data_IF_026402920668
#
_entry.id   IF_026402920668
#
_cell.length_a   1.000
_cell.length_b   1.000
_cell.length_c   1.000
_cell.angle_alpha   90.00
_cell.angle_beta   90.00
_cell.angle_gamma   90.00
#
_symmetry.space_group_name_H-M   'P 1'
#
loop_
_entity.id
_entity.type
_entity.pdbx_description
1 polymer ?
#
# COMPACT_ATOMS: atom_id res chain seq x y z
N UNK A 1 5.57 -23.08 -7.79
CA UNK A 1 5.50 -23.45 -6.37
C UNK A 1 5.31 -24.73 -5.71
N UNK A 2 4.59 -25.31 -6.24
CA UNK A 2 4.07 -27.13 -6.04
C UNK A 2 5.39 -27.56 -5.89
N UNK A 3 6.42 -27.66 -7.03
CA UNK A 3 7.37 -28.46 -6.31
C UNK A 3 9.09 -27.50 -6.07
N UNK A 4 8.47 -26.45 -4.69
CA UNK A 4 9.71 -26.15 -4.25
C UNK A 4 10.47 -25.37 -4.56
N UNK A 5 9.95 -24.65 -5.84
CA UNK A 5 11.34 -23.86 -6.47
C UNK A 5 11.72 -22.41 -6.20
N UNK A 6 10.74 -21.77 -4.78
CA UNK A 6 10.60 -20.84 -4.41
C UNK A 6 10.51 -21.13 -3.00
N UNK A 7 10.80 -22.22 -2.98
CA UNK A 7 11.07 -22.83 -1.35
C UNK A 7 12.43 -22.80 -0.59
N UNK A 8 12.57 -22.42 0.59
CA UNK A 8 13.90 -22.34 1.09
C UNK A 8 14.48 -24.45 1.35
N UNK A 9 15.48 -24.31 1.14
CA UNK A 9 16.12 -25.53 0.50
C UNK A 9 15.96 -26.99 1.87
N UNK A 10 15.65 -26.37 2.86
CA UNK A 10 15.37 -26.89 4.09
C UNK A 10 14.19 -27.56 3.54
N UNK A 11 13.29 -26.83 3.51
CA UNK A 11 11.40 -27.07 3.30
C UNK A 11 11.63 -28.79 2.08
N UNK A 12 12.45 -28.02 1.20
CA UNK A 12 12.21 -29.38 -0.09
C UNK A 12 13.11 -30.46 0.20
N UNK A 13 13.91 -30.64 0.97
CA UNK A 13 14.91 -31.81 1.52
C UNK A 13 14.20 -32.35 2.98
N UNK A 14 13.23 -31.15 3.64
CA UNK A 14 12.40 -32.18 4.71
C UNK A 14 11.70 -32.90 3.91
N UNK A 15 10.34 -32.67 2.86
CA UNK A 15 9.68 -33.24 2.40
C UNK A 15 10.44 -34.73 1.60
N UNK A 16 11.11 -34.24 1.05
CA UNK A 16 11.90 -35.37 0.38
C UNK A 16 12.34 -36.43 1.21
N UNK A 17 12.46 -36.16 2.08
CA UNK A 17 13.02 -37.50 3.02
C UNK A 17 11.60 -37.90 4.26
N UNK A 18 10.74 -37.12 3.88
CA UNK A 18 9.24 -37.73 4.38
C UNK A 18 8.69 -38.67 3.72
N UNK A 19 8.89 -38.20 1.97
CA UNK A 19 8.65 -39.32 1.67
C UNK A 19 9.03 -40.33 0.78
N UNK A 20 10.44 -40.45 0.99
CA UNK A 20 11.90 -41.39 1.19
C UNK A 20 11.44 -42.66 1.96
N UNK A 21 11.36 -42.20 3.45
CA UNK A 21 11.04 -42.44 4.64
C UNK A 21 9.54 -43.20 4.95
N UNK A 22 8.43 -43.19 3.35
CA UNK A 22 7.15 -43.20 4.07
C UNK A 22 6.74 -42.57 5.42
N UNK A 23 6.71 -41.44 5.71
CA UNK A 23 6.66 -41.33 7.20
C UNK A 23 5.86 -39.99 6.32
N UNK A 24 4.76 -39.73 7.26
CA UNK A 24 3.37 -39.18 6.54
C UNK A 24 2.53 -38.27 7.96
N UNK A 25 3.22 -37.87 8.51
CA UNK A 25 2.66 -37.24 9.91
C UNK A 25 1.75 -36.50 10.06
N UNK A 26 0.90 -36.46 10.81
CA UNK A 26 -0.30 -35.13 10.73
C UNK A 26 0.58 -34.28 11.21
N UNK A 27 0.22 -32.81 10.88
CA UNK A 27 0.62 -32.02 12.17
C UNK A 27 0.00 -30.73 12.07
N UNK A 28 -0.27 -30.04 13.16
CA UNK A 28 -0.44 -28.50 13.44
C UNK A 28 0.39 -27.53 13.24
N UNK A 29 0.34 -26.98 12.12
CA UNK A 29 1.26 -25.63 11.86
C UNK A 29 0.21 -24.26 12.39
N UNK A 30 1.04 -23.78 13.26
CA UNK A 30 0.52 -22.42 13.86
C UNK A 30 1.64 -21.24 12.89
N UNK A 31 0.75 -20.39 12.59
CA UNK A 31 1.42 -19.12 11.89
C UNK A 31 1.17 -17.74 12.46
N UNK A 32 1.65 -16.99 13.02
CA UNK A 32 1.86 -15.45 14.04
C UNK A 32 2.97 -14.69 13.71
N UNK A 33 2.49 -13.73 13.71
CA UNK A 33 2.73 -11.98 13.38
C UNK A 33 3.80 -11.72 15.07
N UNK A 34 4.46 -10.69 15.07
CA UNK A 34 5.25 -10.53 16.44
C UNK A 34 5.13 -8.77 16.66
N UNK A 35 4.04 -8.41 16.11
CA UNK A 35 3.50 -6.92 16.15
C UNK A 35 2.18 -6.93 15.88
N UNK A 36 1.54 -5.93 16.64
CA UNK A 36 0.32 -5.18 16.54
C UNK A 36 0.33 -5.01 14.56
N UNK A 37 -0.40 -5.07 14.07
CA UNK A 37 -0.87 -5.08 12.51
C UNK A 37 -2.29 -4.73 12.06
N UNK A 38 -2.21 -4.36 10.77
CA UNK A 38 -3.30 -4.41 10.45
C UNK A 38 -3.04 -5.70 9.22
N UNK A 39 -4.00 -6.79 9.17
CA UNK A 39 -3.26 -8.16 8.59
C UNK A 39 -3.77 -7.58 7.10
N UNK A 40 -2.81 -8.46 6.25
CA UNK A 40 -2.92 -8.52 4.80
C UNK A 40 -2.30 -10.02 4.22
N UNK A 41 -2.88 -10.40 2.75
CA UNK A 41 -2.53 -11.38 2.38
C UNK A 41 -3.19 -12.85 2.81
N UNK A 42 -3.44 -13.21 3.93
CA UNK A 42 -4.27 -13.68 4.17
C UNK A 42 -4.95 -15.24 2.95
N UNK A 43 -5.77 -14.55 2.03
CA UNK A 43 -6.87 -14.45 1.03
C UNK A 43 -5.69 -15.27 -0.22
N UNK A 44 -4.49 -14.09 -0.45
CA UNK A 44 -3.66 -14.87 -1.03
C UNK A 44 -2.33 -16.23 -0.59
N UNK A 45 -2.41 -16.32 0.74
CA UNK A 45 -1.80 -17.17 1.38
C UNK A 45 -2.30 -18.42 1.31
N UNK A 46 -3.93 -18.76 1.74
CA UNK A 46 -4.99 -19.52 1.09
C UNK A 46 -5.46 -20.37 -0.30
N UNK A 47 -5.25 -19.07 -0.98
CA UNK A 47 -4.86 -19.13 -2.72
C UNK A 47 -3.68 -20.04 -2.97
N UNK A 48 -2.56 -19.87 -2.06
CA UNK A 48 -1.35 -20.60 -2.43
C UNK A 48 -1.39 -22.01 -1.88
N UNK A 49 -2.28 -22.31 -0.73
CA UNK A 49 -2.49 -23.62 -0.11
C UNK A 49 -3.66 -24.45 -1.26
N UNK A 50 -4.38 -23.93 -1.24
CA UNK A 50 -5.05 -24.46 -2.15
C UNK A 50 -4.64 -24.68 -3.57
N UNK A 51 -3.85 -24.21 -4.59
CA UNK A 51 -3.50 -24.26 -5.56
C UNK A 51 -1.98 -24.90 -5.65
N UNK A 52 -1.44 -24.91 -4.65
CA UNK A 52 -0.24 -25.42 -4.60
C UNK A 52 0.11 -26.36 -3.66
N UNK A 53 -0.85 -27.19 -2.49
CA UNK A 53 -0.49 -28.14 -2.00
C UNK A 53 -0.40 -29.10 -3.18
N UNK A 54 -0.11 -30.50 -2.69
CA UNK A 54 0.04 -31.76 -2.93
C UNK A 54 -1.38 -32.64 -2.83
N UNK A 55 -2.32 -32.35 -1.49
CA UNK A 55 -3.55 -32.64 -1.26
C UNK A 55 -4.37 -31.78 -1.06
N UNK A 56 -4.58 -30.66 -1.70
CA UNK A 56 -5.32 -29.91 -0.61
C UNK A 56 -6.86 -30.21 0.36
N UNK A 57 -7.60 -31.58 -0.35
CA UNK A 57 -8.66 -32.32 0.45
C UNK A 57 -8.14 -33.12 2.00
N UNK A 58 -6.82 -32.96 2.01
CA UNK A 58 -6.42 -33.76 3.24
C UNK A 58 -6.04 -32.61 3.94
N UNK A 59 -5.98 -31.49 3.61
CA UNK A 59 -5.59 -30.11 4.72
C UNK A 59 -7.00 -29.51 5.57
N UNK A 60 -6.44 -29.56 6.65
CA UNK A 60 -7.73 -28.60 7.24
C UNK A 60 -7.05 -27.26 7.59
N UNK A 61 -7.83 -26.02 7.43
CA UNK A 61 -7.14 -24.85 7.57
C UNK A 61 -8.27 -23.52 7.82
N UNK A 62 -7.95 -22.84 8.88
CA UNK A 62 -8.51 -21.82 9.81
C UNK A 62 -7.85 -20.61 9.47
N UNK A 63 -8.34 -19.68 9.51
CA UNK A 63 -7.94 -18.20 9.32
C UNK A 63 -8.43 -16.85 9.67
N UNK A 64 -7.81 -15.75 9.83
CA UNK A 64 -8.14 -14.75 10.10
C UNK A 64 -8.73 -14.05 9.07
N UNK A 65 -9.13 -13.00 8.58
CA UNK A 65 -9.43 -12.37 7.46
C UNK A 65 -8.59 -11.72 7.11
N UNK A 66 -8.19 -10.87 6.15
CA UNK A 66 -7.58 -9.90 5.59
C UNK A 66 -8.14 -8.56 5.62
N UNK A 67 -7.97 -7.34 6.65
CA UNK A 67 -8.22 -6.54 7.32
C UNK A 67 -8.07 -6.54 8.80
N UNK A 68 -8.16 -7.65 9.59
CA UNK A 68 -7.94 -7.82 10.68
C UNK A 68 -6.90 -7.50 11.42
N UNK A 69 -7.35 -6.51 12.52
CA UNK A 69 -5.78 -5.79 13.43
C UNK A 69 -5.69 -7.34 13.89
N UNK A 70 -4.39 -7.40 14.53
CA UNK A 70 -4.02 -8.48 15.14
C UNK A 70 -2.88 -8.05 16.54
N UNK A 71 -2.65 -8.50 17.62
CA UNK A 71 -1.93 -8.53 18.47
C UNK A 71 -0.53 -9.42 18.30
N UNK A 72 0.53 -8.97 19.31
CA UNK A 72 1.62 -10.03 18.41
C UNK A 72 1.36 -11.44 19.05
N UNK A 73 2.03 -12.35 18.95
CA UNK A 73 1.76 -13.92 18.77
C UNK A 73 0.47 -14.18 18.57
N UNK A 74 -0.74 -13.85 18.19
CA UNK A 74 -1.82 -14.05 18.16
C UNK A 74 -1.63 -15.21 16.31
N UNK A 75 -2.70 -15.83 16.23
CA UNK A 75 -2.66 -17.31 15.23
C UNK A 75 -3.44 -16.60 14.21
N UNK A 76 -2.86 -16.38 13.11
CA UNK A 76 -3.50 -15.87 12.09
C UNK A 76 -3.66 -17.07 10.94
N UNK A 77 -3.10 -18.06 11.09
CA UNK A 77 -3.51 -19.47 9.93
C UNK A 77 -2.78 -20.42 10.73
N UNK A 78 -3.58 -21.56 10.78
CA UNK A 78 -3.63 -22.87 11.38
C UNK A 78 -3.79 -23.65 10.41
N UNK A 79 -2.75 -24.89 9.76
CA UNK A 79 -3.05 -26.15 8.88
C UNK A 79 -2.95 -26.72 9.36
N UNK A 80 -3.85 -27.94 9.65
CA UNK A 80 -3.68 -28.98 9.99
C UNK A 80 -3.80 -30.07 8.95
N UNK A 81 -2.70 -30.90 9.00
CA UNK A 81 -2.80 -32.30 7.58
C UNK A 81 -1.32 -32.70 7.89
N UNK A 82 -1.49 -33.35 6.75
CA UNK A 82 0.15 -34.50 6.11
C UNK A 82 1.21 -33.31 6.00
N UNK A 83 2.17 -33.14 6.66
CA UNK A 83 2.98 -32.19 6.45
C UNK A 83 4.30 -32.08 5.21
N UNK A 84 4.09 -33.06 4.15
CA UNK A 84 4.65 -33.16 3.38
C UNK A 84 3.53 -33.15 1.91
N UNK A 85 2.32 -32.20 2.66
CA UNK A 85 1.43 -31.81 1.37
C UNK A 85 2.01 -30.32 1.48
N UNK A 86 2.32 -29.83 2.09
CA UNK A 86 2.33 -27.97 2.25
C UNK A 86 3.72 -27.86 2.89
N UNK A 87 4.64 -28.82 3.59
CA UNK A 87 6.23 -28.02 3.96
C UNK A 87 6.47 -27.04 2.73
N UNK A 88 6.86 -27.78 1.83
CA UNK A 88 7.17 -26.72 0.33
C UNK A 88 6.42 -24.93 0.46
N UNK A 89 5.42 -24.66 1.21
CA UNK A 89 4.64 -23.59 0.98
C UNK A 89 5.09 -22.37 2.02
N UNK A 90 5.60 -22.85 3.32
CA UNK A 90 5.81 -21.83 4.08
C UNK A 90 6.46 -20.86 3.66
N UNK A 91 7.56 -21.07 2.79
CA UNK A 91 8.30 -19.54 2.31
C UNK A 91 7.49 -18.92 1.84
N UNK A 92 6.71 -19.40 0.73
CA UNK A 92 5.85 -18.57 0.19
C UNK A 92 4.54 -17.74 0.71
N UNK A 93 4.01 -18.13 1.87
CA UNK A 93 2.80 -17.62 2.45
C UNK A 93 3.44 -16.71 3.57
N UNK A 94 4.48 -17.33 4.12
CA UNK A 94 4.85 -16.51 5.25
C UNK A 94 5.42 -14.92 4.47
N UNK A 95 5.79 -15.19 3.75
CA UNK A 95 6.64 -14.29 2.52
C UNK A 95 5.20 -12.70 2.41
N UNK A 96 3.54 -13.87 1.62
CA UNK A 96 3.19 -12.93 0.82
C UNK A 96 2.40 -12.19 2.41
N UNK A 97 2.18 -12.65 3.63
CA UNK A 97 1.69 -12.36 4.60
C UNK A 97 2.89 -11.23 5.10
N UNK A 98 3.90 -11.03 5.53
CA UNK A 98 4.89 -10.11 6.16
C UNK A 98 4.85 -9.21 5.35
N UNK A 99 4.53 -9.03 3.36
CA UNK A 99 4.60 -7.64 2.92
C UNK A 99 3.22 -7.52 2.65
N UNK A 100 2.72 -7.79 2.77
CA UNK A 100 0.68 -7.66 2.72
C UNK A 100 0.73 -6.49 3.92
N UNK A 101 1.21 -7.67 5.17
CA UNK A 101 0.61 -6.91 6.28
C UNK A 101 1.97 -5.11 6.18
N UNK A 102 2.93 -6.11 6.26
CA UNK A 102 3.60 -4.02 6.06
C UNK A 102 2.61 -3.49 4.86
N UNK A 103 2.29 -3.34 4.13
CA UNK A 103 1.77 -2.32 3.59
C UNK A 103 0.80 -1.79 3.50
N UNK A 104 -0.28 -2.86 4.07
CA UNK A 104 -1.45 -2.81 4.79
C UNK A 104 -1.62 -1.58 5.91
N UNK A 105 -1.00 -2.09 6.93
CA UNK A 105 -0.60 -1.27 7.85
C UNK A 105 0.14 -0.30 8.16
N UNK A 106 0.95 0.35 6.99
CA UNK A 106 1.76 1.35 6.99
C UNK A 106 0.29 2.38 6.21
N UNK A 107 -0.36 1.70 5.42
CA UNK A 107 -1.17 2.68 4.45
C UNK A 107 -2.37 2.63 5.49
N UNK A 108 -2.84 1.24 6.55
CA UNK A 108 -3.82 2.70 7.67
C UNK A 108 -3.58 3.03 7.91
N UNK A 109 -2.35 3.38 8.52
CA UNK A 109 -2.12 4.31 9.77
C UNK A 109 -2.02 5.92 8.68
N UNK A 110 -1.59 5.90 8.03
CA UNK A 110 -1.66 7.43 6.70
C UNK A 110 -2.97 7.20 6.92
N UNK A 111 -3.67 6.31 6.27
CA UNK A 111 -5.28 6.51 6.14
C UNK A 111 -5.96 7.15 7.41
N UNK A 112 -6.17 6.66 8.46
CA UNK A 112 -5.84 6.83 9.93
C UNK A 112 -5.71 8.61 10.29
N UNK A 113 -4.41 8.74 10.12
CA UNK A 113 -3.85 10.02 10.14
C UNK A 113 -4.48 11.27 9.62
N UNK A 114 -5.16 10.63 7.91
CA UNK A 114 -5.32 11.73 7.09
C UNK A 114 -7.02 12.29 7.23
N UNK A 115 -7.69 11.53 8.03
CA UNK A 115 -8.94 11.74 8.13
C UNK A 115 -9.47 12.81 8.75
N UNK A 116 -10.38 13.48 7.93
CA UNK A 116 -11.14 12.75 6.98
C UNK A 116 -10.52 12.87 5.51
N UNK A 117 -9.72 13.21 5.44
CA UNK A 117 -8.84 13.73 3.97
C UNK A 117 -9.14 12.12 3.42
N UNK A 118 -8.72 12.29 2.23
CA UNK A 118 -8.31 10.73 1.37
C UNK A 118 -6.78 10.72 1.01
N UNK A 119 -6.27 9.07 0.93
CA UNK A 119 -5.02 8.76 0.75
C UNK A 119 -5.24 8.25 -0.77
N UNK A 120 -4.13 8.48 -1.48
CA UNK A 120 -3.87 7.87 -2.89
C UNK A 120 -2.47 6.93 -2.39
N UNK A 121 -2.66 5.95 -3.35
CA UNK A 121 -1.13 5.25 -2.56
C UNK A 121 -0.18 5.22 -3.91
N UNK A 122 0.84 5.85 -3.97
CA UNK A 122 1.57 5.97 -4.91
C UNK A 122 3.00 5.84 -4.82
N UNK A 123 3.20 4.33 -4.13
CA UNK A 123 4.64 3.72 -3.82
C UNK A 123 4.73 2.97 -5.58
N UNK A 124 3.98 2.54 -6.47
CA UNK A 124 4.41 1.84 -7.71
C UNK A 124 6.03 1.47 -8.27
N UNK A 125 6.43 2.81 -7.92
CA UNK A 125 8.02 2.70 -8.66
C UNK A 125 8.51 2.69 -7.75
N UNK A 126 8.35 2.60 -6.71
CA UNK A 126 9.54 2.52 -5.09
C UNK A 126 9.76 0.59 -5.04
N UNK A 127 9.53 -0.17 -5.61
CA UNK A 127 9.79 -1.26 -5.45
C UNK A 127 9.52 -2.21 -7.26
N UNK A 128 9.86 -3.56 -7.04
CA UNK A 128 9.46 -4.36 -8.28
C UNK A 128 8.38 -4.63 -8.99
N UNK A 129 7.90 -3.96 -10.06
CA UNK A 129 6.82 -4.05 -10.51
C UNK A 129 5.72 -5.52 -10.36
N UNK A 130 6.84 -6.87 -10.34
CA UNK A 130 5.45 -8.07 -9.79
C UNK A 130 4.90 -8.23 -8.42
N UNK A 131 5.52 -7.24 -7.51
CA UNK A 131 4.53 -7.01 -5.96
C UNK A 131 3.12 -6.19 -6.51
N UNK A 132 3.42 -5.39 -6.87
CA UNK A 132 2.34 -4.41 -7.49
C UNK A 132 0.79 -4.43 -7.08
N UNK A 133 0.31 -6.03 -7.85
CA UNK A 133 -0.85 -6.87 -7.55
C UNK A 133 -1.66 -6.67 -6.13
N UNK A 134 -0.56 -6.95 -5.28
CA UNK A 134 -0.89 -7.69 -4.29
C UNK A 134 -0.98 -6.36 -3.32
N UNK A 135 0.32 -5.43 -3.35
CA UNK A 135 0.33 -4.01 -2.77
C UNK A 135 -0.47 -3.38 -2.66
N UNK A 136 -1.59 -3.13 -3.84
CA UNK A 136 -2.52 -2.34 -4.46
C UNK A 136 -3.92 -2.98 -3.92
N UNK A 137 -4.00 -3.81 -4.20
CA UNK A 137 -4.79 -4.71 -2.95
C UNK A 137 -4.72 -4.29 -1.41
N UNK A 138 -3.47 -4.43 -0.68
CA UNK A 138 -3.40 -4.58 0.73
C UNK A 138 -3.42 -3.06 0.94
N UNK A 139 -3.24 -2.28 -0.19
CA UNK A 139 -3.62 -0.41 0.46
C UNK A 139 -5.03 -0.24 0.13
N UNK A 140 -5.78 -0.81 -0.53
CA UNK A 140 -7.07 -0.20 -1.11
C UNK A 140 -8.68 -1.09 0.04
N UNK A 141 -7.68 -2.96 0.77
CA UNK A 141 -8.48 -2.79 2.02
C UNK A 141 -8.22 -1.58 3.57
N UNK A 142 -6.63 -1.54 3.07
CA UNK A 142 -6.20 -0.60 3.72
C UNK A 142 -7.05 0.94 4.26
N UNK A 143 -7.97 1.21 3.01
CA UNK A 143 -8.84 2.33 3.35
C UNK A 143 -8.15 3.49 2.41
N UNK A 144 -7.10 3.06 1.27
CA UNK A 144 -6.84 4.00 0.26
C UNK A 144 -7.50 4.09 -0.51
N UNK A 145 -8.02 5.14 -1.71
CA UNK A 145 -9.33 5.44 -2.22
C UNK A 145 -8.86 5.12 -3.50
N UNK A 146 -7.34 4.78 -3.85
CA UNK A 146 -6.68 4.87 -5.51
C UNK A 146 -5.56 4.76 -5.13
N UNK A 147 -5.13 4.15 -6.41
CA UNK A 147 -3.55 3.62 -6.01
C UNK A 147 -3.21 3.79 -8.01
N UNK A 148 -1.88 3.74 -8.47
CA UNK A 148 -1.22 4.43 -9.06
C UNK A 148 -1.02 3.79 -10.44
N UNK A 149 -1.17 2.05 -10.44
CA UNK A 149 -1.24 1.67 -11.85
C UNK A 149 -2.74 0.38 -11.89
N UNK A 150 -2.80 -0.13 -13.22
CA UNK A 150 -3.84 -1.14 -13.34
C UNK A 150 -3.63 -2.25 -12.67
N UNK A 151 -2.32 -2.36 -12.72
CA UNK A 151 -2.14 -3.85 -11.75
C UNK A 151 -2.01 -4.14 -10.30
N UNK A 152 -1.74 -2.43 -10.23
CA UNK A 152 -2.47 -2.42 -8.29
C UNK A 152 -3.71 -2.33 -8.06
N UNK A 153 -4.74 -1.60 -9.18
CA UNK A 153 -6.29 -2.10 -8.75
C UNK A 153 -6.96 -3.22 -9.36
N UNK A 154 -6.34 -4.03 -10.12
CA UNK A 154 -6.71 -5.15 -10.66
C UNK A 154 -7.78 -6.12 -9.14
N UNK A 155 -7.72 -7.08 -8.73
CA UNK A 155 -8.04 -6.95 -7.72
C UNK A 155 -9.60 -6.80 -7.37
N UNK A 156 -9.66 -5.87 -7.53
CA UNK A 156 -10.61 -5.39 -7.01
C UNK A 156 -12.01 -4.58 -8.58
N UNK A 157 -10.93 -4.79 -9.68
CA UNK A 157 -12.18 -4.52 -10.99
C UNK A 157 -12.07 -3.06 -11.42
N UNK A 158 -10.82 -2.26 -10.78
CA UNK A 158 -10.93 -0.88 -10.77
C UNK A 158 -9.40 -0.72 -11.81
N UNK A 159 -9.23 0.72 -12.04
CA UNK A 159 -8.05 1.39 -12.57
C UNK A 159 -7.47 2.33 -12.28
N UNK A 160 -6.06 2.31 -12.25
CA UNK A 160 -4.65 3.31 -11.87
C UNK A 160 -5.45 4.66 -11.76
N UNK A 161 -4.90 5.46 -11.08
CA UNK A 161 -5.35 6.80 -11.19
C UNK A 161 -4.25 7.29 -11.21
N UNK A 162 -4.15 8.96 -12.31
CA UNK A 162 -3.17 9.44 -12.44
C UNK A 162 -3.61 10.93 -12.53
N UNK A 163 -2.47 11.94 -12.85
CA UNK A 163 -2.26 13.07 -13.01
C UNK A 163 -1.51 13.77 -13.90
N UNK A 164 -1.59 14.77 -15.01
CA UNK A 164 -0.62 15.10 -16.03
C UNK A 164 0.49 15.35 -15.10
N UNK A 165 1.96 14.46 -15.79
CA UNK A 165 2.97 14.20 -15.27
C UNK A 165 4.30 15.33 -15.67
N UNK A 166 4.83 15.03 -14.80
CA UNK A 166 6.22 16.56 -15.14
C UNK A 166 6.54 16.35 -16.33
N UNK A 167 6.87 14.91 -17.01
CA UNK A 167 7.08 14.14 -18.11
C UNK A 167 6.32 14.75 -19.24
N UNK A 168 5.02 15.00 -19.31
CA UNK A 168 4.28 15.54 -20.08
C UNK A 168 4.53 17.23 -20.54
N UNK A 169 4.64 17.96 -19.14
CA UNK A 169 5.25 19.36 -19.27
C UNK A 169 6.58 19.01 -19.61
N UNK A 170 7.15 18.55 -19.40
CA UNK A 170 8.54 18.80 -20.57
C UNK A 170 8.53 18.64 -21.34
N UNK A 171 7.81 17.17 -22.46
CA UNK A 171 7.89 17.13 -23.71
C UNK A 171 6.97 18.38 -23.74
N UNK A 172 6.03 19.14 -23.54
CA UNK A 172 5.60 20.47 -24.32
C UNK A 172 6.53 21.81 -23.84
N UNK A 173 7.84 21.79 -23.28
CA UNK A 173 8.98 22.79 -23.30
C UNK A 173 8.36 23.37 -21.85
N UNK A 174 7.94 22.35 -20.95
CA UNK A 174 7.99 23.19 -19.59
C UNK A 174 6.35 24.21 -19.67
N UNK A 175 6.07 23.86 -20.80
CA UNK A 175 4.25 25.10 -20.79
C UNK A 175 3.70 23.84 -20.13
N UNK A 176 3.11 23.92 -18.72
CA UNK A 176 2.13 23.62 -18.05
C UNK A 176 0.49 23.31 -18.37
N UNK A 177 0.21 25.02 -18.99
CA UNK A 177 -0.66 24.95 -19.82
C UNK A 177 -0.85 24.16 -20.79
N UNK A 178 -0.25 24.56 -21.91
CA UNK A 178 -0.48 23.65 -23.02
C UNK A 178 -0.45 21.85 -23.10
N UNK A 179 0.19 21.66 -21.79
CA UNK A 179 0.12 20.11 -21.66
C UNK A 179 -1.35 19.62 -20.95
N UNK A 180 -1.76 20.62 -19.97
CA UNK A 180 -2.98 20.41 -19.32
C UNK A 180 -4.33 20.49 -20.31
N UNK A 181 -4.30 21.33 -21.26
CA UNK A 181 -5.09 21.26 -22.24
C UNK A 181 -5.38 20.82 -23.80
N UNK A 182 -4.01 19.98 -23.89
CA UNK A 182 -3.76 18.71 -24.56
C UNK A 182 -4.52 17.15 -23.90
N UNK A 183 -3.74 17.24 -22.35
CA UNK A 183 -4.73 16.37 -21.70
C UNK A 183 -6.46 16.33 -21.78
N UNK A 184 -7.01 17.75 -21.71
CA UNK A 184 -8.52 17.87 -21.66
C UNK A 184 -8.66 17.71 -22.97
N UNK A 185 -8.27 18.36 -23.74
CA UNK A 185 -8.75 17.91 -25.03
C UNK A 185 -8.83 16.21 -25.65
N UNK A 186 -7.65 15.40 -25.55
CA UNK A 186 -7.71 14.19 -25.79
C UNK A 186 -7.74 12.88 -24.92
N UNK A 187 -7.88 13.34 -23.67
CA UNK A 187 -8.25 12.03 -23.08
C UNK A 187 -9.75 12.48 -22.44
N UNK A 188 -10.67 11.66 -22.19
CA UNK A 188 -12.16 11.24 -22.20
C UNK A 188 -12.30 11.95 -20.98
N UNK A 189 -13.51 12.47 -21.05
CA UNK A 189 -14.34 13.47 -19.71
C UNK A 189 -14.52 12.69 -18.33
N UNK A 190 -14.69 11.54 -18.69
CA UNK A 190 -14.26 10.95 -17.28
C UNK A 190 -13.62 11.01 -16.45
N UNK A 191 -12.37 10.84 -17.32
CA UNK A 191 -10.72 10.97 -16.47
C UNK A 191 -10.72 12.68 -15.23
N UNK A 192 -10.64 12.50 -14.33
CA UNK A 192 -10.78 13.54 -13.99
C UNK A 192 -9.40 14.09 -13.94
N UNK A 193 -9.27 15.54 -14.46
CA UNK A 193 -8.41 16.52 -14.94
C UNK A 193 -7.31 16.95 -13.38
N UNK A 194 -6.50 16.20 -13.41
CA UNK A 194 -5.53 17.27 -12.15
C UNK A 194 -4.04 16.90 -12.82
N UNK A 195 -3.39 18.55 -12.53
CA UNK A 195 -2.62 19.11 -12.91
C UNK A 195 -1.45 19.16 -12.11
N UNK A 196 0.08 18.38 -12.13
CA UNK A 196 1.28 19.19 -11.55
C UNK A 196 1.42 20.62 -11.77
N UNK A 197 1.50 21.27 -10.49
CA UNK A 197 1.72 22.88 -10.57
C UNK A 197 3.22 23.31 -10.15
N UNK A 198 4.06 22.37 -9.48
CA UNK A 198 5.11 22.88 -9.28
C UNK A 198 6.57 22.77 -10.16
N UNK A 199 6.16 22.67 -11.49
CA UNK A 199 7.29 22.58 -12.56
C UNK A 199 8.09 23.36 -12.49
N UNK A 200 7.85 25.03 -12.42
CA UNK A 200 8.42 25.84 -12.58
C UNK A 200 8.83 26.57 -11.31
N UNK A 201 8.86 25.53 -10.60
CA UNK A 201 8.84 26.01 -8.97
C UNK A 201 8.52 27.41 -8.12
N UNK A 202 6.40 27.60 -9.31
CA UNK A 202 5.94 28.54 -8.45
C UNK A 202 4.46 28.08 -9.16
N UNK A 203 4.32 27.54 -7.80
CA UNK A 203 3.04 27.15 -7.47
C UNK A 203 1.22 27.40 -7.57
N UNK A 204 1.71 28.84 -7.01
CA UNK A 204 0.52 29.46 -6.98
C UNK A 204 0.52 30.43 -8.69
N UNK A 205 1.42 30.31 -9.38
CA UNK A 205 1.24 31.28 -10.70
C UNK A 205 0.98 29.71 -11.67
N UNK A 206 1.48 29.07 -11.59
CA UNK A 206 1.13 27.74 -11.95
C UNK A 206 -0.32 27.46 -12.27
N UNK A 207 -0.96 27.59 -10.87
CA UNK A 207 -2.42 26.93 -10.43
C UNK A 207 -3.38 27.86 -11.14
N UNK A 208 -3.11 29.37 -10.92
CA UNK A 208 -3.89 30.11 -11.75
C UNK A 208 -4.18 30.01 -13.21
N UNK A 209 -2.59 30.47 -13.84
CA UNK A 209 -2.77 29.91 -15.11
C UNK A 209 -3.58 28.70 -15.86
N UNK A 210 -3.47 27.52 -14.99
CA UNK A 210 -4.22 26.27 -15.32
C UNK A 210 -5.84 26.75 -15.28
N UNK A 211 -5.98 26.81 -13.88
CA UNK A 211 -7.68 27.42 -13.58
C UNK A 211 -8.21 28.81 -14.76
N UNK A 212 -7.53 29.24 -14.90
CA UNK A 212 -8.07 30.35 -15.97
C UNK A 212 -8.51 29.78 -17.24
N UNK A 213 -7.19 28.54 -17.65
CA UNK A 213 -6.75 27.80 -18.82
C UNK A 213 -8.06 27.10 -19.27
N UNK A 214 -8.54 26.33 -18.01
CA UNK A 214 -9.56 24.88 -18.21
C UNK A 214 -10.30 25.41 -17.36
N UNK A 215 -10.64 26.47 -16.32
CA UNK A 215 -12.31 26.38 -16.14
C UNK A 215 -12.53 25.31 -15.69
N UNK A 216 -13.72 24.90 -15.40
CA UNK A 216 -14.95 23.57 -14.47
C UNK A 216 -14.22 22.14 -14.88
N UNK A 217 -13.62 22.02 -16.05
CA UNK A 217 -12.54 20.84 -16.70
C UNK A 217 -11.36 20.65 -15.67
N UNK A 218 -11.00 21.76 -15.00
CA UNK A 218 -10.02 21.76 -14.00
C UNK A 218 -10.25 20.63 -12.73
N UNK A 219 -10.38 19.60 -12.94
CA UNK A 219 -10.55 19.05 -11.13
C UNK A 219 -9.82 19.54 -10.05
N UNK A 220 -8.66 19.27 -10.09
CA UNK A 220 -7.84 20.02 -9.11
C UNK A 220 -6.38 19.89 -9.89
N UNK A 221 -5.38 20.90 -8.22
CA UNK A 221 -3.92 20.84 -8.81
C UNK A 221 -3.08 19.85 -7.89
N UNK A 222 -1.87 19.46 -7.86
CA UNK A 222 -0.84 18.83 -7.39
C UNK A 222 0.06 19.14 -6.78
N UNK A 223 0.37 19.35 -5.75
CA UNK A 223 2.35 20.48 -5.60
C UNK A 223 2.46 18.90 -5.25
N UNK A 224 3.70 18.74 -5.43
CA UNK A 224 4.85 17.53 -5.33
C UNK A 224 6.55 18.32 -5.49
N UNK A 225 6.39 19.21 -4.90
CA UNK A 225 7.60 20.79 -4.51
C UNK A 225 8.65 19.29 -3.69
N UNK A 226 10.08 19.25 -4.68
CA UNK A 226 10.84 18.41 -4.01
C UNK A 226 11.80 19.14 -2.92
N UNK A 227 11.72 17.87 -1.45
CA UNK A 227 12.18 18.49 -0.40
C UNK A 227 13.41 19.06 -0.11
N UNK A 228 14.38 19.25 -1.18
CA UNK A 228 15.57 20.82 -1.23
C UNK A 228 14.70 21.84 -2.09
N UNK A 229 13.68 21.99 -2.59
CA UNK A 229 13.19 23.47 -3.27
C UNK A 229 12.44 24.01 -2.14
N UNK A 230 12.53 25.33 -2.52
CA UNK A 230 12.01 26.73 -2.11
C UNK A 230 10.42 26.99 -3.13
N UNK A 231 9.62 26.96 -2.79
CA UNK A 231 8.49 27.08 -3.69
C UNK A 231 8.55 28.82 -3.69
N UNK A 232 8.80 29.48 -4.63
CA UNK A 232 8.61 31.03 -5.24
C UNK A 232 7.36 31.82 -3.75
N UNK A 233 6.35 31.37 -3.76
CA UNK A 233 5.62 32.05 -3.20
C UNK A 233 5.90 32.02 -1.20
N UNK A 234 6.99 31.16 -1.02
CA UNK A 234 7.19 30.65 -0.17
C UNK A 234 8.23 31.83 0.88
N UNK A 235 9.65 31.84 -0.83
CA UNK A 235 10.63 32.70 -0.22
C UNK A 235 10.87 33.84 0.36
N UNK A 236 9.66 34.64 0.71
CA UNK A 236 9.85 36.14 1.66
C UNK A 236 9.73 35.44 2.59
N UNK A 237 9.37 34.23 3.17
CA UNK A 237 9.15 33.77 4.56
C UNK A 237 9.92 32.85 4.90
N UNK A 238 11.15 32.96 4.06
CA UNK A 238 12.64 32.23 4.67
C UNK A 238 13.33 32.57 5.81
N UNK A 239 13.26 32.12 6.70
CA UNK A 239 14.00 31.71 8.19
C UNK A 239 13.15 31.73 9.20
N UNK A 240 11.63 32.02 8.96
CA UNK A 240 11.10 32.24 10.02
C UNK A 240 10.67 30.33 10.17
N UNK A 241 10.36 29.34 9.46
CA UNK A 241 10.08 28.36 9.25
C UNK A 241 11.25 27.50 8.46
N UNK A 242 11.35 25.87 8.62
CA UNK A 242 11.62 25.01 7.00
C UNK A 242 10.97 25.37 6.42
N UNK A 243 11.21 26.55 4.84
CA UNK A 243 10.53 26.57 3.73
C UNK A 243 10.63 25.22 2.24
N UNK A 244 11.11 24.26 2.62
CA UNK A 244 11.58 23.34 1.49
C UNK A 244 10.39 22.63 1.20
N UNK A 245 10.03 21.79 0.48
CA UNK A 245 9.31 21.17 -0.10
C UNK A 245 7.72 21.33 -0.15
N UNK A 246 7.44 20.43 0.24
CA UNK A 246 5.52 20.81 0.01
C UNK A 246 5.57 20.63 1.81
N UNK A 247 5.24 22.20 2.20
CA UNK A 247 4.61 22.99 3.45
C UNK A 247 3.69 23.61 3.52
N UNK A 248 2.87 23.76 5.16
CA UNK A 248 1.23 24.32 5.14
C UNK A 248 1.18 25.35 4.54
N UNK A 249 2.09 26.28 4.32
CA UNK A 249 2.50 27.61 3.57
C UNK A 249 2.03 27.66 2.44
N UNK A 250 2.98 26.55 1.74
CA UNK A 250 2.62 26.55 0.69
C UNK A 250 1.39 26.17 -0.09
N UNK A 251 0.37 25.29 0.90
CA UNK A 251 -0.65 25.34 0.30
C UNK A 251 -1.63 25.81 0.51
N UNK A 252 -1.12 26.22 1.21
CA UNK A 252 -2.70 27.83 1.92
C UNK A 252 -2.34 28.81 0.80
N UNK A 253 -0.99 29.06 0.07
CA UNK A 253 -0.71 30.04 -0.70
C UNK A 253 -1.62 29.64 -2.11
N UNK A 254 -1.68 29.00 -2.37
CA UNK A 254 -1.97 27.81 -3.55
C UNK A 254 -3.84 28.62 -3.18
N UNK A 255 -3.90 27.77 -2.19
CA UNK A 255 -6.20 27.75 -2.12
C UNK A 255 -6.41 29.02 -1.79
N UNK A 256 -5.66 30.03 -1.16
CA UNK A 256 -6.22 31.83 -1.02
C UNK A 256 -6.20 32.37 -2.61
N UNK A 257 -4.75 31.70 -3.55
CA UNK A 257 -5.11 32.38 -5.01
C UNK A 257 -6.41 31.85 -5.73
N UNK A 258 -6.55 30.46 -5.48
CA UNK A 258 -7.40 30.40 -6.08
C UNK A 258 -8.88 30.47 -5.86
N UNK A 259 -8.99 30.75 -4.39
CA UNK A 259 -10.33 31.09 -4.18
C UNK A 259 -10.75 32.38 -4.45
N UNK A 260 -9.31 33.44 -4.27
CA UNK A 260 -9.18 35.02 -4.81
C UNK A 260 -10.13 35.26 -6.14
N UNK A 261 -9.82 34.28 -7.01
CA UNK A 261 -10.08 34.66 -8.44
C UNK A 261 -11.62 33.20 -8.73
N UNK A 262 -12.06 32.74 -7.70
CA UNK A 262 -13.20 32.23 -7.92
C UNK A 262 -13.03 30.76 -7.97
N UNK A 263 -11.87 30.47 -8.37
CA UNK A 263 -11.90 28.66 -7.72
C UNK A 263 -11.90 27.60 -6.91
N UNK A 264 -12.89 27.86 -5.86
CA UNK A 264 -13.17 27.14 -4.94
C UNK A 264 -13.28 25.46 -5.36
N UNK A 265 -13.89 25.60 -6.52
CA UNK A 265 -14.08 23.95 -6.56
C UNK A 265 -12.87 22.98 -7.11
N UNK A 266 -11.71 23.82 -7.19
CA UNK A 266 -10.48 23.30 -7.78
C UNK A 266 -9.74 22.42 -7.05
N UNK A 267 -10.02 21.23 -6.84
CA UNK A 267 -9.26 20.26 -5.19
C UNK A 267 -7.76 20.83 -5.22
N UNK A 268 -7.08 20.54 -3.96
CA UNK A 268 -5.31 20.40 -3.90
C UNK A 268 -5.33 19.16 -3.80
N UNK A 269 -4.20 18.21 -4.13
CA UNK A 269 -3.72 17.18 -3.54
C UNK A 269 -2.27 17.47 -3.52
N UNK A 270 -1.42 16.91 -2.06
CA UNK A 270 0.01 16.93 -2.10
C UNK A 270 0.27 15.70 -1.92
N UNK A 271 1.40 16.11 -2.37
CA UNK A 271 2.73 14.76 -2.45
C UNK A 271 3.96 14.73 -2.27
N UNK A 272 5.13 14.17 -1.95
CA UNK A 272 6.67 14.43 -2.24
C UNK A 272 6.67 14.19 -0.23
N UNK A 273 7.16 13.05 -0.07
CA UNK A 273 7.55 12.64 1.42
C UNK A 273 6.71 12.44 2.50
N UNK A 274 5.30 12.49 2.12
CA UNK A 274 4.11 12.41 3.22
C UNK A 274 4.55 11.12 3.83
N UNK A 275 4.81 11.39 5.42
CA UNK A 275 4.93 10.41 6.51
C UNK A 275 3.20 10.57 7.29
N UNK A 276 3.19 9.68 8.11
CA UNK A 276 2.13 9.64 9.28
C UNK A 276 1.99 10.99 10.17
N UNK A 277 3.95 11.69 9.90
CA UNK A 277 3.92 12.57 11.14
C UNK A 277 3.69 13.58 10.28
N UNK A 278 4.20 13.70 9.09
CA UNK A 278 3.81 15.01 8.24
C UNK A 278 2.42 15.43 8.09
N UNK A 279 1.68 14.40 7.92
CA UNK A 279 0.06 14.82 8.01
C UNK A 279 -0.03 14.74 8.80
N UNK A 280 0.01 13.96 10.14
CA UNK A 280 -0.80 14.56 11.30
C UNK A 280 -0.37 16.49 11.78
N UNK A 281 0.50 16.97 11.71
CA UNK A 281 0.96 18.00 11.40
C UNK A 281 0.09 18.94 10.64
N UNK A 282 -0.15 18.91 9.23
CA UNK A 282 -0.80 19.55 8.21
C UNK A 282 -2.31 19.19 8.50
N UNK A 283 -2.93 18.10 9.09
CA UNK A 283 -4.52 17.86 9.76
C UNK A 283 -4.55 18.99 10.95
N UNK A 284 -3.57 19.02 12.11
CA UNK A 284 -3.72 19.58 13.19
C UNK A 284 -3.56 21.30 13.18
N UNK A 285 -2.91 21.89 12.11
CA UNK A 285 -2.88 23.54 10.96
C UNK A 285 -4.13 23.48 10.76
N UNK A 286 -4.86 22.57 10.03
CA UNK A 286 -6.02 22.82 9.24
C UNK A 286 -5.63 23.01 7.82
N UNK A 287 -4.37 22.61 7.36
CA UNK A 287 -4.05 23.04 6.25
C UNK A 287 -4.96 22.66 5.14
N UNK A 288 -5.28 22.92 3.97
CA UNK A 288 -6.63 23.36 2.86
C UNK A 288 -5.76 21.59 1.96
N UNK A 289 -6.07 20.43 2.17
CA UNK A 289 -5.86 19.35 1.75
C UNK A 289 -6.87 19.02 1.52
N UNK A 290 -7.41 18.38 -0.61
CA UNK A 290 -8.54 17.83 0.14
C UNK A 290 -7.91 16.23 -0.25
N UNK A 291 -6.65 15.84 -0.55
CA UNK A 291 -6.07 14.70 -0.80
C UNK A 291 -4.49 14.68 -0.70
N UNK A 292 -3.78 13.11 0.13
CA UNK A 292 -2.43 13.14 0.16
C UNK A 292 -2.29 11.85 -0.74
N UNK A 293 -0.93 12.06 -1.48
CA UNK A 293 -0.35 11.17 -2.40
C UNK A 293 0.68 10.67 -1.75
N UNK A 294 0.68 9.23 -1.34
CA UNK A 294 1.79 8.87 -0.38
C UNK A 294 2.50 7.36 -1.21
N UNK A 295 3.49 7.97 -1.49
CA UNK A 295 4.79 7.10 -1.61
C UNK A 295 5.34 5.42 -1.05
N UNK A 296 7.20 6.21 -0.70
CA UNK A 296 8.04 4.98 -0.36
C UNK A 296 7.69 5.20 0.99
N UNK A 297 7.27 6.21 1.86
CA UNK A 297 6.83 5.58 3.51
C UNK A 297 6.08 4.21 3.78
N UNK A 298 5.14 4.05 2.65
CA UNK A 298 4.38 3.01 2.54
C UNK A 298 5.16 1.44 2.46
N UNK A 299 6.35 1.42 2.56
CA UNK A 299 6.84 0.52 2.33
C UNK A 299 8.00 0.14 3.59
N UNK A 300 7.92 1.03 4.65
CA UNK A 300 8.67 0.89 5.22
C UNK A 300 8.56 0.10 6.67
N UNK A 301 9.60 -0.37 7.52
CA UNK A 301 9.49 -1.07 8.56
C UNK A 301 9.39 -2.87 8.38
N UNK A 302 9.07 -3.86 9.07
CA UNK A 302 9.17 -5.09 9.35
C UNK A 302 7.99 -5.57 9.47
N UNK A 303 7.33 -6.55 8.88
CA UNK A 303 6.38 -7.33 9.53
C UNK A 303 5.97 -8.78 9.17
N UNK A 304 7.24 -9.51 10.33
CA UNK A 304 7.55 -10.91 10.29
C UNK A 304 6.49 -11.90 10.88
N UNK A 305 6.13 -13.20 10.01
CA UNK A 305 5.43 -13.86 10.63
C UNK A 305 6.39 -15.41 10.87
N UNK A 306 5.98 -15.88 11.58
CA UNK A 306 6.62 -17.29 11.58
C UNK A 306 5.78 -18.54 11.79
N UNK A 307 6.24 -19.31 11.02
CA UNK A 307 4.94 -21.01 11.27
C UNK A 307 6.21 -22.10 12.11
N UNK A 308 5.40 -22.92 12.72
CA UNK A 308 5.39 -23.52 13.99
C UNK A 308 4.46 -24.79 13.92
N UNK A 309 5.17 -25.74 13.63
CA UNK A 309 4.42 -27.69 14.08
C UNK A 309 4.67 -27.21 16.05
N UNK A 310 3.24 -27.15 16.21
CA UNK A 310 2.80 -27.28 17.68
C UNK A 310 2.26 -28.48 18.06
N UNK A 311 1.81 -29.46 17.31
CA UNK A 311 1.36 -31.07 17.07
C UNK A 311 1.55 -31.89 16.71
N UNK A 312 2.09 -33.28 16.92
CA UNK A 312 2.02 -33.98 15.77
C UNK A 312 1.32 -35.49 15.97
N UNK A 313 0.35 -35.74 15.29
CA UNK A 313 -0.84 -36.56 15.37
C UNK A 313 -1.75 -36.55 16.58
N UNK A 314 -2.34 -35.26 16.65
CA UNK A 314 -3.17 -33.95 17.95
C UNK A 314 -2.44 -34.19 18.99
N UNK A 315 -1.33 -34.82 19.30
CA UNK A 315 -0.41 -34.42 20.47
C UNK A 315 0.28 -33.24 20.54
N UNK A 316 0.68 -32.55 21.86
CA UNK A 316 1.43 -31.10 22.11
C UNK A 316 3.06 -31.83 21.37
N UNK A 317 3.41 -31.21 20.54
CA UNK A 317 4.73 -31.42 19.88
C UNK A 317 5.42 -30.02 18.95
N UNK A 318 6.22 -29.88 19.57
CA UNK A 318 7.01 -27.97 18.88
C UNK A 318 8.11 -27.91 19.42
N UNK A 319 9.19 -26.67 19.27
CA UNK A 319 10.23 -26.32 19.69
C UNK A 319 9.96 -25.54 20.99
N UNK A 320 10.77 -26.12 21.68
CA UNK A 320 10.82 -25.77 22.96
C UNK A 320 10.43 -23.93 22.96
N UNK A 321 9.45 -23.12 24.39
CA UNK A 321 9.03 -22.35 23.56
C UNK A 321 7.98 -22.03 23.05
N UNK A 322 7.24 -22.95 22.12
CA UNK A 322 6.13 -22.92 21.20
C UNK A 322 5.07 -23.80 21.32
N UNK A 323 4.10 -23.29 21.68
CA UNK A 323 3.09 -24.30 21.60
C UNK A 323 1.49 -23.85 21.47
N UNK A 324 0.62 -24.52 21.09
CA UNK A 324 -0.53 -24.56 20.79
C UNK A 324 -1.44 -23.23 21.40
N UNK A 325 -1.52 -22.31 20.62
CA UNK A 325 -2.59 -21.09 21.29
C UNK A 325 -3.61 -20.52 20.38
N UNK A 326 -4.52 -21.50 20.99
CA UNK A 326 -5.90 -21.30 20.36
C UNK A 326 -6.22 -19.93 20.29
N UNK A 327 -7.30 -19.34 18.89
CA UNK A 327 -7.72 -18.19 18.76
C UNK A 327 -8.72 -18.26 18.34
N UNK A 328 -9.96 -17.99 18.90
CA UNK A 328 -11.45 -17.91 19.23
C UNK A 328 -12.14 -17.22 17.46
N UNK A 329 -11.30 -16.18 17.32
CA UNK A 329 -11.43 -15.42 15.74
C UNK A 329 -11.09 -16.33 14.33
N UNK A 330 -10.31 -17.86 14.47
CA UNK A 330 -10.19 -18.11 13.07
C UNK A 330 -11.63 -18.64 13.42
N UNK A 331 -11.54 -18.99 11.15
CA UNK A 331 -12.36 -19.38 10.60
C UNK A 331 -11.94 -20.50 9.74
N UNK A 332 -13.08 -21.34 9.62
CA UNK A 332 -12.58 -22.51 9.10
C UNK A 332 -12.82 -22.19 7.11
N UNK A 333 -11.37 -22.51 6.66
CA UNK A 333 -11.30 -22.09 5.05
C UNK A 333 -12.05 -23.33 4.60
N UNK A 334 -13.11 -23.40 3.61
CA UNK A 334 -14.02 -24.22 2.63
C UNK A 334 -13.07 -24.68 1.62
#
# INVERSE_FOLDING_TARGET
MREGYYSDKYFVRAREILVKDRHRPCVTMQVFGKAHAFLGGIDEAIAILKLCSQTWEELQVWALYDGDEIAPWETVLLIEGPYDAFAVLETLYLGVLARRTRVGTNTRRVVEAAQPKQVMFFPARHDHWLVQTGDGYAAHIAGAIGVSTDAQASWWGSEGIGTVPHALIAAYRGDTVLASRKFAELMSESIRLMTLVDFENDCVGTSLKVARALGERLYGVRIDTAETLVDTSVIPLMGTFKPTGVNPRLVCNVREALDREGFQHVKIVVSGGFTVEKIRQFEEQGVPVDAYGVGSSLFQGRFDFTADVVRVEGKPCGKVGRAYRSNPRLERVD
#
